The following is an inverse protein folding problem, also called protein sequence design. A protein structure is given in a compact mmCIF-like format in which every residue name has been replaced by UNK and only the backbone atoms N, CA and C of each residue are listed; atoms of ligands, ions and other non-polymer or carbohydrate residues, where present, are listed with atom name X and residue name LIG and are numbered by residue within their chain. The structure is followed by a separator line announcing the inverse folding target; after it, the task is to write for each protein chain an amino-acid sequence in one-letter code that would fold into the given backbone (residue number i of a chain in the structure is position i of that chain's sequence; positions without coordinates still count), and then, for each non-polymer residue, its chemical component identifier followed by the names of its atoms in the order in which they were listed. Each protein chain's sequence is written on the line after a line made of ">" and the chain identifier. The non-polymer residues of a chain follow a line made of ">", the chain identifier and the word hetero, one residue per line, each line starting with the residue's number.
data_IF_805730740390
#
_entry.id   IF_805730740390
#
_cell.length_a   1.000
_cell.length_b   1.000
_cell.length_c   1.000
_cell.angle_alpha   90.00
_cell.angle_beta   90.00
_cell.angle_gamma   90.00
#
_symmetry.space_group_name_H-M   'P 1'
#
loop_
_entity.id
_entity.type
_entity.pdbx_description
1 polymer ?
#
# COMPACT_ATOMS: atom_id res chain seq x y z
N UNK A 1 1.54 8.55 41.47
CA UNK A 1 1.99 7.89 40.65
C UNK A 1 0.58 6.89 39.90
N UNK A 2 0.55 7.11 38.16
CA UNK A 2 -0.84 6.76 37.85
C UNK A 2 0.40 5.55 36.96
N UNK A 3 0.58 4.24 37.56
CA UNK A 3 0.91 2.55 37.28
C UNK A 3 -0.56 2.28 36.13
N UNK A 4 -1.61 2.26 36.72
CA UNK A 4 -2.76 1.76 35.32
C UNK A 4 -2.80 2.37 33.95
N UNK A 5 -1.99 3.62 33.67
CA UNK A 5 -2.18 4.12 32.46
C UNK A 5 -1.02 3.46 31.58
N UNK A 6 0.41 2.79 32.32
CA UNK A 6 1.49 2.50 31.45
C UNK A 6 1.63 0.46 30.47
N UNK A 7 0.27 0.14 32.09
CA UNK A 7 -0.04 -1.08 31.43
C UNK A 7 -0.45 -1.24 30.22
N UNK A 8 -1.65 -0.56 29.95
CA UNK A 8 -2.56 -0.44 28.84
C UNK A 8 -2.38 -0.48 28.02
N UNK A 9 -1.09 0.65 27.84
CA UNK A 9 0.03 1.09 26.08
C UNK A 9 0.37 -0.43 26.09
N UNK A 10 1.01 -0.75 27.41
CA UNK A 10 2.00 -1.83 26.94
C UNK A 10 1.17 -3.22 25.80
N UNK A 11 -0.28 -3.31 26.66
CA UNK A 11 -1.14 -4.15 26.26
C UNK A 11 -1.68 -4.42 24.75
N UNK A 12 -1.55 -2.53 24.40
CA UNK A 12 -1.94 -2.46 22.93
C UNK A 12 -1.25 -2.38 22.23
N UNK A 13 0.35 -2.22 22.67
CA UNK A 13 1.82 -2.56 21.92
C UNK A 13 2.01 -3.92 21.64
N UNK A 14 1.40 -4.93 22.48
CA UNK A 14 1.81 -6.03 22.59
C UNK A 14 0.39 -6.69 21.79
N UNK A 15 -0.15 -6.82 21.34
CA UNK A 15 -1.67 -6.90 21.19
C UNK A 15 -1.32 -6.45 19.46
N UNK A 16 -0.74 -5.31 18.97
CA UNK A 16 -0.43 -4.92 17.65
C UNK A 16 1.14 -5.66 17.26
N UNK A 17 1.67 -6.79 17.92
CA UNK A 17 2.75 -7.08 17.73
C UNK A 17 3.89 -6.20 17.19
N UNK A 18 3.88 -5.13 18.24
CA UNK A 18 4.70 -3.95 18.01
C UNK A 18 5.56 -3.32 19.09
N UNK A 19 6.39 -4.76 19.78
CA UNK A 19 7.03 -4.33 20.89
C UNK A 19 7.95 -3.19 21.10
N UNK A 20 8.81 -2.75 20.07
CA UNK A 20 9.62 -1.87 19.98
C UNK A 20 8.63 -0.38 19.82
N UNK A 21 7.47 -0.58 19.68
CA UNK A 21 6.84 1.05 19.77
C UNK A 21 6.76 1.55 21.34
N UNK A 22 6.47 0.36 21.98
CA UNK A 22 6.31 0.52 23.30
C UNK A 22 7.45 1.32 24.02
N UNK A 23 8.94 0.53 23.58
CA UNK A 23 9.93 1.14 24.04
C UNK A 23 10.31 2.96 23.55
N UNK A 24 9.70 3.28 22.82
CA UNK A 24 9.79 4.95 22.17
C UNK A 24 9.33 5.36 23.02
N UNK A 25 7.68 5.12 23.30
CA UNK A 25 6.75 5.59 23.96
C UNK A 25 6.93 6.08 25.43
N UNK A 26 7.84 4.44 26.31
CA UNK A 26 8.02 5.08 27.65
C UNK A 26 9.16 5.92 27.67
N UNK A 27 10.15 5.78 26.78
CA UNK A 27 11.35 7.04 26.58
C UNK A 27 10.61 8.68 26.44
N UNK A 28 9.73 8.46 25.71
CA UNK A 28 8.68 10.00 25.60
C UNK A 28 8.05 10.21 27.07
N UNK A 29 8.34 9.18 27.47
CA UNK A 29 6.99 9.55 29.06
C UNK A 29 5.35 9.68 28.22
N UNK A 30 5.37 8.80 27.40
CA UNK A 30 4.10 9.07 26.74
C UNK A 30 2.73 8.02 27.61
N UNK A 31 1.81 8.56 27.92
CA UNK A 31 0.62 7.75 28.22
C UNK A 31 0.04 7.74 27.11
N UNK A 32 -1.85 7.08 27.73
CA UNK A 32 -2.28 6.90 26.86
C UNK A 32 -3.49 8.23 26.72
N UNK A 33 -3.51 9.20 27.19
CA UNK A 33 -4.18 10.28 26.87
C UNK A 33 -3.12 11.64 26.41
N UNK A 34 -2.26 11.16 26.33
CA UNK A 34 -1.17 11.94 25.07
C UNK A 34 -1.08 11.46 24.57
N UNK A 35 -0.96 9.94 24.07
CA UNK A 35 -1.48 9.61 22.70
C UNK A 35 -2.47 9.91 22.00
N UNK A 36 -3.81 9.80 22.58
CA UNK A 36 -5.20 10.21 22.13
C UNK A 36 -5.29 11.81 21.56
N UNK A 37 -4.30 12.52 21.97
CA UNK A 37 -3.61 13.92 21.73
C UNK A 37 -2.93 13.67 20.56
N UNK A 38 -2.19 13.09 20.16
CA UNK A 38 -0.62 12.91 19.11
C UNK A 38 -1.15 13.67 17.84
N UNK A 39 -0.57 14.49 17.71
CA UNK A 39 -0.60 15.02 16.19
C UNK A 39 0.26 13.92 15.44
N UNK A 40 -0.03 13.77 14.10
CA UNK A 40 0.88 13.44 12.89
C UNK A 40 2.52 13.48 13.09
N UNK A 41 2.61 14.90 13.61
CA UNK A 41 4.08 15.50 13.49
C UNK A 41 4.40 14.92 14.82
N UNK A 42 3.80 14.42 16.29
CA UNK A 42 4.41 14.19 16.97
C UNK A 42 4.69 12.64 17.02
N UNK A 43 3.89 12.28 16.14
CA UNK A 43 4.06 10.58 15.86
C UNK A 43 5.31 10.27 15.46
N UNK A 44 5.72 11.63 14.15
CA UNK A 44 7.26 11.39 13.75
C UNK A 44 8.47 11.59 14.66
N UNK A 45 8.10 12.49 15.45
CA UNK A 45 9.06 12.51 16.22
C UNK A 45 9.72 11.44 17.24
N UNK A 46 8.43 10.85 17.86
CA UNK A 46 8.67 9.44 18.82
C UNK A 46 8.94 8.19 18.27
N UNK A 47 8.70 8.08 16.76
CA UNK A 47 8.83 7.04 16.22
C UNK A 47 9.68 7.02 14.82
N UNK A 48 11.10 6.46 14.99
CA UNK A 48 12.46 6.72 14.16
C UNK A 48 11.63 5.95 12.44
N UNK A 49 10.94 5.01 12.77
CA UNK A 49 10.42 4.71 10.92
C UNK A 49 9.07 4.72 10.46
N UNK A 50 8.54 5.31 9.70
CA UNK A 50 7.27 5.15 8.74
C UNK A 50 6.85 4.15 9.13
N UNK A 51 7.22 2.79 9.45
CA UNK A 51 6.59 1.53 9.21
C UNK A 51 6.12 1.40 10.67
N UNK A 52 6.69 1.89 11.80
CA UNK A 52 6.34 1.59 13.06
C UNK A 52 5.27 3.03 13.24
N UNK A 53 5.31 3.98 12.29
CA UNK A 53 4.30 5.36 12.36
C UNK A 53 2.91 4.95 12.22
N UNK A 54 3.13 4.20 11.09
CA UNK A 54 1.16 4.08 10.17
C UNK A 54 1.04 2.73 10.93
N UNK A 55 2.08 1.76 11.53
CA UNK A 55 1.63 0.57 12.05
C UNK A 55 0.77 1.10 13.63
N UNK A 56 1.40 1.93 13.74
CA UNK A 56 0.82 2.14 15.74
C UNK A 56 -0.62 3.19 15.57
N UNK A 57 -0.57 4.34 14.86
CA UNK A 57 -1.46 5.06 14.44
C UNK A 57 -2.79 3.90 13.79
N UNK A 58 -2.81 3.28 12.61
CA UNK A 58 -3.38 2.62 12.26
C UNK A 58 -3.93 1.18 13.41
N UNK A 59 -2.87 1.01 14.19
CA UNK A 59 -3.87 0.09 15.18
C UNK A 59 -4.55 0.95 16.73
N UNK A 60 -3.94 2.11 16.84
CA UNK A 60 -4.67 3.27 17.48
C UNK A 60 -5.78 3.71 17.56
N UNK A 61 -6.29 4.08 15.98
CA UNK A 61 -7.47 4.69 15.52
C UNK A 61 -8.57 3.14 15.41
N UNK A 62 -7.98 1.81 15.14
CA UNK A 62 -8.54 0.98 15.46
C UNK A 62 -9.21 0.35 16.70
N UNK A 63 -8.07 0.25 17.90
CA UNK A 63 -8.36 0.03 18.84
C UNK A 63 -9.17 1.03 19.46
N UNK A 64 -8.85 2.10 19.69
CA UNK A 64 -9.60 3.44 20.41
C UNK A 64 -10.40 4.44 19.51
N UNK A 65 -10.24 4.32 18.39
CA UNK A 65 -11.36 5.39 17.66
C UNK A 65 -12.92 5.23 17.13
N UNK A 66 -13.05 3.84 17.72
CA UNK A 66 -14.15 3.66 18.41
C UNK A 66 -15.13 3.70 19.43
N UNK A 67 -14.21 4.02 20.50
CA UNK A 67 -14.76 4.98 21.77
C UNK A 67 -14.45 6.02 21.92
N UNK A 68 -13.56 6.67 21.61
CA UNK A 68 -13.28 7.66 21.48
C UNK A 68 -14.07 8.88 20.47
N UNK A 69 -15.48 8.88 20.37
CA UNK A 69 -16.13 9.51 20.09
C UNK A 69 -15.47 11.21 19.93
N UNK A 70 -14.65 11.76 19.57
CA UNK A 70 -14.18 13.05 19.60
C UNK A 70 -15.30 13.91 18.19
N UNK A 71 -15.95 14.12 18.80
CA UNK A 71 -17.00 15.33 18.14
C UNK A 71 -16.67 16.20 17.26
N UNK A 72 -17.50 16.57 16.26
CA UNK A 72 -17.26 17.38 14.84
C UNK A 72 -17.32 18.51 15.58
N UNK A 73 -15.99 19.51 15.34
CA UNK A 73 -16.27 21.22 15.54
C UNK A 73 -15.46 21.92 15.06
N UNK A 74 -15.57 22.90 13.88
CA UNK A 74 -15.11 23.87 13.76
C UNK A 74 -15.87 23.96 12.30
N UNK A 75 -16.60 24.97 12.19
CA UNK A 75 -17.08 25.54 10.58
C UNK A 75 -16.15 27.08 11.12
N UNK A 76 -15.86 27.49 10.64
CA UNK A 76 -15.27 29.12 10.21
C UNK A 76 -14.49 29.43 9.37
N UNK A 77 -14.99 30.09 8.31
CA UNK A 77 -15.12 30.99 7.73
C UNK A 77 -13.73 32.04 7.66
N UNK A 78 -13.24 32.21 5.96
CA UNK A 78 -12.28 32.97 5.94
C UNK A 78 -11.52 33.39 4.63
N UNK A 79 -11.79 33.80 3.25
CA UNK A 79 -11.03 33.89 2.29
C UNK A 79 -9.44 34.51 2.43
N UNK A 80 -8.50 34.58 1.86
CA UNK A 80 -7.53 35.59 1.27
C UNK A 80 -6.25 35.35 1.98
N UNK A 81 -5.15 34.77 0.85
CA UNK A 81 -3.95 35.14 0.36
C UNK A 81 -2.66 35.27 1.36
N UNK A 82 -1.86 34.82 1.44
CA UNK A 82 -0.26 35.24 1.51
C UNK A 82 0.21 33.72 1.06
N UNK A 83 0.75 33.62 0.02
CA UNK A 83 1.97 32.52 -0.35
C UNK A 83 3.26 33.00 0.46
N UNK A 84 3.38 31.67 1.24
CA UNK A 84 5.13 31.67 1.08
C UNK A 84 5.67 30.56 0.35
N UNK A 85 5.99 30.90 -0.29
CA UNK A 85 7.86 30.11 -1.18
C UNK A 85 7.87 28.54 -1.11
N UNK A 86 7.87 27.90 -1.88
CA UNK A 86 7.68 26.51 -2.31
C UNK A 86 9.45 25.80 -1.34
N UNK A 87 8.65 25.02 -0.02
CA UNK A 87 9.63 24.60 0.54
C UNK A 87 9.50 23.22 -0.15
N UNK A 88 10.85 23.32 -0.86
CA UNK A 88 11.30 22.13 -1.43
C UNK A 88 11.22 21.11 -0.42
N UNK A 89 9.78 20.52 0.21
CA UNK A 89 10.01 19.11 0.85
C UNK A 89 11.00 18.15 -0.33
N UNK A 90 12.17 18.12 0.32
CA UNK A 90 12.46 16.36 -0.06
C UNK A 90 12.01 15.71 0.36
N UNK A 91 11.35 15.13 -0.75
CA UNK A 91 10.66 13.68 -0.66
C UNK A 91 11.74 12.65 -0.51
N UNK A 92 12.08 12.41 0.65
CA UNK A 92 12.82 11.34 0.84
C UNK A 92 12.35 9.91 0.11
N UNK A 93 13.19 9.91 -0.64
CA UNK A 93 12.71 8.72 -1.78
C UNK A 93 12.55 7.37 -1.62
N UNK A 94 11.06 7.18 -1.31
CA UNK A 94 10.54 6.20 -0.71
C UNK A 94 10.70 5.16 -1.49
N UNK A 95 11.46 4.62 -1.66
CA UNK A 95 12.09 3.42 -2.73
C UNK A 95 11.34 2.22 -2.37
N UNK A 96 10.36 1.57 -3.24
CA UNK A 96 10.27 0.55 -3.47
C UNK A 96 11.31 -0.77 -3.17
N UNK A 97 11.16 -1.74 -2.18
CA UNK A 97 12.70 -2.25 -1.77
C UNK A 97 11.60 -3.87 -1.99
N UNK A 98 12.21 -4.96 -2.65
CA UNK A 98 11.54 -6.05 -2.37
C UNK A 98 11.85 -6.45 -0.67
N UNK A 99 12.66 -6.36 -0.02
CA UNK A 99 13.21 -6.96 1.37
C UNK A 99 11.67 -6.41 2.27
N UNK A 100 11.19 -5.00 1.70
CA UNK A 100 10.25 -4.54 2.87
C UNK A 100 9.04 -4.90 2.20
N UNK A 101 9.29 -5.29 0.74
CA UNK A 101 7.72 -6.17 0.48
C UNK A 101 7.32 -7.53 0.74
N UNK A 102 8.31 -8.14 0.91
CA UNK A 102 8.35 -9.62 1.66
C UNK A 102 8.35 -9.75 3.37
N UNK A 103 8.64 -8.31 3.68
CA UNK A 103 8.42 -8.81 5.43
C UNK A 103 7.26 -9.42 5.75
N UNK A 104 6.23 -8.94 5.41
CA UNK A 104 4.76 -8.85 5.46
C UNK A 104 4.50 -10.74 5.40
N UNK A 105 3.42 -10.88 6.07
CA UNK A 105 3.17 -12.63 5.93
C UNK A 105 3.03 -13.05 4.77
N UNK A 106 2.46 -12.61 3.80
CA UNK A 106 2.68 -13.22 2.46
C UNK A 106 3.88 -13.70 1.63
N UNK A 107 4.64 -12.52 2.02
CA UNK A 107 6.08 -12.12 1.59
C UNK A 107 6.93 -13.15 2.61
N UNK A 108 6.81 -13.65 3.93
CA UNK A 108 7.24 -14.44 4.62
C UNK A 108 7.33 -15.96 4.35
N UNK A 109 5.68 -16.61 3.80
CA UNK A 109 4.89 -17.45 3.00
C UNK A 109 6.29 -17.82 1.84
N UNK A 110 5.81 -17.01 1.06
CA UNK A 110 6.52 -16.75 0.03
C UNK A 110 8.24 -17.64 -0.06
N UNK A 111 8.83 -16.78 1.02
CA UNK A 111 10.24 -17.36 1.18
C UNK A 111 10.29 -18.63 2.04
N UNK A 112 9.15 -18.89 2.65
CA UNK A 112 9.05 -20.34 3.38
C UNK A 112 9.00 -21.26 1.69
N UNK A 113 7.95 -21.08 0.88
CA UNK A 113 8.01 -22.21 0.03
C UNK A 113 8.95 -22.11 -1.21
N UNK A 114 9.65 -21.07 -1.26
CA UNK A 114 11.25 -20.62 -2.25
C UNK A 114 11.71 -22.04 -1.60
N UNK A 115 12.40 -21.41 -0.29
CA UNK A 115 13.18 -22.44 0.71
C UNK A 115 13.12 -23.80 0.69
N UNK A 116 11.80 -24.51 0.53
CA UNK A 116 11.13 -25.70 0.62
C UNK A 116 11.37 -26.80 -1.15
N UNK A 117 10.92 -25.85 -1.59
CA UNK A 117 10.93 -26.37 -3.18
C UNK A 117 12.16 -26.14 -4.06
N UNK A 118 12.56 -25.13 -3.85
CA UNK A 118 13.94 -24.88 -4.28
C UNK A 118 13.60 -23.95 -5.88
N UNK A 119 12.49 -23.44 -5.85
CA UNK A 119 11.93 -22.17 -6.79
C UNK A 119 10.81 -21.92 -7.00
N UNK A 120 10.15 -21.58 -7.60
CA UNK A 120 8.71 -21.20 -7.79
C UNK A 120 7.91 -21.44 -8.64
N UNK A 121 6.80 -22.07 -8.54
CA UNK A 121 6.07 -22.71 -9.46
C UNK A 121 5.28 -21.25 -10.18
N UNK A 122 4.28 -21.55 -11.25
CA UNK A 122 3.42 -20.72 -11.68
C UNK A 122 2.91 -19.77 -10.86
N UNK A 123 1.61 -20.17 -10.28
CA UNK A 123 1.19 -19.88 -9.02
C UNK A 123 1.71 -18.43 -8.30
N UNK A 124 3.08 -19.31 -7.67
CA UNK A 124 3.71 -18.68 -6.78
C UNK A 124 4.18 -16.90 -7.44
N UNK A 125 4.85 -17.31 -8.86
CA UNK A 125 5.32 -15.77 -9.18
C UNK A 125 4.33 -15.43 -9.72
N UNK A 126 2.95 -15.78 -9.34
CA UNK A 126 1.76 -14.76 -9.35
C UNK A 126 1.81 -13.71 -8.65
N UNK A 127 1.51 -14.99 -7.34
CA UNK A 127 1.22 -14.54 -5.76
C UNK A 127 2.20 -13.22 -5.52
N UNK A 128 3.80 -13.48 -6.16
CA UNK A 128 4.90 -12.46 -6.02
C UNK A 128 4.38 -11.13 -6.62
N UNK A 129 4.02 -11.68 -8.03
CA UNK A 129 3.75 -10.07 -8.70
C UNK A 129 2.95 -9.53 -8.24
N UNK A 130 1.28 -9.60 -8.05
CA UNK A 130 0.36 -9.31 -7.13
C UNK A 130 0.67 -8.70 -5.52
N UNK A 131 1.48 -8.87 -4.90
CA UNK A 131 2.24 -9.11 -3.75
C UNK A 131 3.13 -7.72 -3.67
N UNK A 132 3.88 -7.25 -4.92
CA UNK A 132 5.00 -6.43 -5.43
C UNK A 132 3.65 -5.25 -5.65
N UNK A 133 2.54 -5.49 -6.84
CA UNK A 133 1.80 -4.23 -7.19
C UNK A 133 0.93 -3.38 -5.96
N UNK A 134 0.11 -4.73 -5.63
CA UNK A 134 -0.29 -4.02 -3.75
C UNK A 134 0.16 -3.51 -3.11
N UNK A 135 1.55 -3.84 -2.44
CA UNK A 135 2.49 -3.02 -2.13
C UNK A 135 2.87 -1.61 -3.02
N UNK A 136 3.09 -1.25 -3.50
CA UNK A 136 3.08 -0.39 -5.05
C UNK A 136 2.40 0.62 -4.74
N UNK A 137 0.88 0.10 -4.84
CA UNK A 137 -0.81 0.54 -4.62
C UNK A 137 -0.63 1.24 -3.63
N UNK A 138 -0.28 0.43 -2.34
CA UNK A 138 -0.78 1.06 -0.56
C UNK A 138 0.50 2.21 -0.62
N UNK A 139 1.21 2.00 -1.13
CA UNK A 139 2.59 3.34 -0.84
C UNK A 139 2.17 4.64 -1.81
N UNK A 140 1.64 4.44 -3.00
CA UNK A 140 0.93 5.00 -3.99
C UNK A 140 1.95 5.78 -4.78
N UNK A 141 3.27 4.55 -5.25
CA UNK A 141 4.19 4.59 -6.18
C UNK A 141 4.31 4.30 -7.28
N UNK A 142 4.69 5.10 -8.55
CA UNK A 142 4.61 4.48 -9.71
C UNK A 142 5.54 3.09 -9.99
N UNK A 143 5.37 2.30 -10.29
CA UNK A 143 6.03 1.59 -11.13
C UNK A 143 6.48 1.65 -12.26
N UNK A 144 7.34 2.73 -12.52
CA UNK A 144 8.35 3.15 -13.78
C UNK A 144 9.26 1.86 -14.20
N UNK A 145 9.51 1.71 -15.66
CA UNK A 145 10.69 1.00 -16.42
C UNK A 145 11.55 0.98 -15.29
N UNK A 146 12.13 1.80 -14.61
CA UNK A 146 13.67 1.81 -14.01
C UNK A 146 13.35 0.92 -12.68
N UNK A 147 12.05 1.09 -11.73
CA UNK A 147 11.95 0.73 -10.40
C UNK A 147 11.70 -0.92 -10.75
N UNK A 148 11.34 -1.46 -11.89
CA UNK A 148 10.38 -2.43 -12.36
C UNK A 148 12.10 -3.63 -12.68
N UNK A 149 12.79 -2.61 -13.19
CA UNK A 149 14.20 -3.28 -13.86
C UNK A 149 14.71 -3.71 -12.16
N UNK A 150 15.15 -2.47 -11.28
CA UNK A 150 15.45 -2.84 -10.22
C UNK A 150 14.90 -3.93 -9.38
N UNK A 151 13.26 -3.63 -9.32
CA UNK A 151 12.93 -4.88 -8.30
C UNK A 151 13.43 -6.16 -8.99
N UNK A 152 13.09 -6.57 -10.24
CA UNK A 152 13.81 -7.24 -10.95
C UNK A 152 14.80 -7.87 -10.44
N UNK A 153 15.75 -7.10 -10.88
CA UNK A 153 17.20 -7.29 -10.01
C UNK A 153 17.39 -8.11 -8.32
N UNK A 154 16.90 -7.26 -7.65
CA UNK A 154 16.19 -7.73 -6.26
C UNK A 154 16.04 -9.09 -5.92
N UNK A 155 14.45 -9.49 -6.89
CA UNK A 155 13.57 -10.75 -7.40
C UNK A 155 14.94 -11.72 -7.10
N UNK A 156 15.58 -11.76 -8.36
CA UNK A 156 16.98 -12.44 -8.53
C UNK A 156 18.06 -13.13 -7.55
N UNK A 157 17.93 -11.58 -6.69
CA UNK A 157 19.39 -11.86 -5.40
C UNK A 157 18.54 -12.40 -4.54
N UNK A 158 17.33 -12.29 -4.26
CA UNK A 158 16.67 -13.14 -3.05
C UNK A 158 16.52 -14.55 -3.19
N UNK A 159 15.71 -14.68 -4.84
CA UNK A 159 15.62 -15.68 -4.92
C UNK A 159 16.03 -16.21 -6.45
N UNK A 160 17.53 -16.65 -6.64
CA UNK A 160 18.82 -16.81 -7.83
C UNK A 160 18.00 -17.78 -8.62
N UNK A 161 17.28 -18.99 -8.14
CA UNK A 161 16.74 -19.60 -9.48
C UNK A 161 15.70 -19.29 -10.39
N UNK A 162 15.37 -18.19 -10.00
CA UNK A 162 14.40 -17.06 -10.58
C UNK A 162 14.49 -16.52 -11.89
N UNK A 163 14.00 -16.61 -12.62
CA UNK A 163 14.41 -15.89 -14.29
C UNK A 163 14.10 -14.47 -14.67
N UNK A 164 15.05 -13.64 -14.14
CA UNK A 164 14.32 -12.22 -15.13
C UNK A 164 13.79 -11.96 -15.82
N UNK A 165 13.39 -12.39 -16.75
CA UNK A 165 13.32 -12.36 -18.42
C UNK A 165 11.44 -12.11 -17.90
N UNK A 166 11.41 -13.21 -16.69
CA UNK A 166 9.73 -13.25 -16.62
C UNK A 166 9.30 -12.43 -16.01
N UNK A 167 9.88 -11.65 -14.99
CA UNK A 167 9.23 -10.49 -14.15
C UNK A 167 9.30 -8.93 -15.43
N UNK A 168 10.64 -9.35 -16.02
CA UNK A 168 11.02 -8.03 -16.54
C UNK A 168 11.94 -8.52 -18.06
N UNK A 169 11.45 -7.82 -19.09
CA UNK A 169 12.31 -8.30 -20.37
C UNK A 169 12.01 -6.47 -20.99
N UNK A 170 13.55 -6.12 -21.39
CA UNK A 170 13.91 -5.32 -22.29
C UNK A 170 14.17 -6.22 -23.68
N UNK A 171 13.66 -5.96 -24.45
CA UNK A 171 14.28 -6.02 -26.31
C UNK A 171 14.58 -4.63 -27.13
N UNK A 172 15.02 -5.12 -28.01
CA UNK A 172 15.31 -4.21 -28.80
C UNK A 172 14.87 -4.26 -30.36
N UNK A 173 13.99 -3.89 -31.23
CA UNK A 173 13.60 -4.44 -32.14
C UNK A 173 13.90 -3.32 -33.35
N UNK A 174 14.76 -2.62 -34.09
CA UNK A 174 15.53 -1.84 -34.97
C UNK A 174 15.85 -0.88 -33.99
N UNK A 175 15.35 0.18 -33.96
CA UNK A 175 15.43 1.47 -33.07
C UNK A 175 14.60 1.84 -31.77
N UNK A 176 13.90 0.54 -31.76
CA UNK A 176 12.62 0.88 -30.75
C UNK A 176 13.11 -0.16 -29.43
N UNK A 177 12.71 0.73 -28.05
CA UNK A 177 12.66 -0.63 -26.97
C UNK A 177 11.73 -1.11 -27.03
N UNK A 178 11.19 -2.33 -26.54
CA UNK A 178 10.25 -3.34 -26.14
C UNK A 178 10.28 -3.80 -25.16
N UNK A 179 8.75 -3.57 -24.06
CA UNK A 179 8.98 -3.35 -22.97
C UNK A 179 8.02 -4.88 -22.58
N UNK A 180 8.23 -5.76 -21.98
CA UNK A 180 7.71 -6.92 -21.27
C UNK A 180 7.93 -7.61 -20.09
N UNK A 181 7.36 -8.61 -20.33
CA UNK A 181 6.94 -9.28 -18.42
C UNK A 181 5.95 -9.33 -17.89
N UNK A 182 5.51 -10.28 -16.99
CA UNK A 182 4.77 -10.17 -16.04
C UNK A 182 4.24 -9.47 -15.17
N UNK A 183 5.38 -8.77 -14.64
CA UNK A 183 5.20 -7.70 -13.57
C UNK A 183 4.44 -6.77 -14.57
N UNK A 184 5.40 -5.95 -15.67
CA UNK A 184 5.43 -4.96 -16.28
C UNK A 184 3.73 -5.10 -16.90
N UNK A 185 3.53 -6.27 -17.54
CA UNK A 185 2.06 -6.31 -17.91
C UNK A 185 1.04 -6.57 -16.58
N UNK A 186 1.31 -6.81 -15.79
CA UNK A 186 0.24 -6.56 -14.70
C UNK A 186 0.14 -5.09 -14.14
N UNK A 187 1.03 -4.39 -14.37
CA UNK A 187 1.37 -2.84 -13.57
C UNK A 187 0.68 -2.37 -14.72
N UNK A 188 1.05 -2.14 -15.85
CA UNK A 188 0.43 -1.29 -17.09
C UNK A 188 -1.45 -1.95 -17.58
N UNK A 189 -1.74 -3.33 -17.22
CA UNK A 189 -3.15 -3.25 -17.34
C UNK A 189 -3.98 -2.80 -16.41
N UNK A 190 -3.28 -3.13 -15.09
CA UNK A 190 -4.03 -2.26 -13.95
C UNK A 190 -3.95 -0.98 -13.94
N UNK A 191 -3.37 -0.40 -14.10
CA UNK A 191 -3.78 1.13 -14.58
C UNK A 191 -4.75 1.46 -15.83
N UNK A 192 -4.35 0.83 -16.65
CA UNK A 192 -6.04 0.22 -17.75
C UNK A 192 -6.91 0.49 -17.81
N UNK A 193 -7.16 -0.97 -17.03
CA UNK A 193 -8.86 -1.07 -15.85
C UNK A 193 -9.02 0.22 -14.94
N UNK A 194 -8.26 0.77 -14.75
CA UNK A 194 -8.46 1.94 -13.56
C UNK A 194 -9.26 3.38 -14.61
N UNK A 195 -8.59 3.03 -15.44
CA UNK A 195 -9.00 4.35 -16.11
C UNK A 195 -10.11 4.19 -17.50
N UNK A 196 -10.76 3.01 -17.82
CA UNK A 196 -11.52 2.78 -18.80
C UNK A 196 -12.92 2.40 -18.28
N UNK A 197 -12.97 3.12 -16.59
CA UNK A 197 -14.45 2.55 -15.96
C UNK A 197 -14.92 3.63 -16.45
N UNK A 198 -14.42 5.01 -16.69
CA UNK A 198 -15.71 6.30 -16.58
C UNK A 198 -16.01 6.70 -17.86
N UNK A 199 -15.97 5.94 -19.26
CA UNK A 199 -16.90 6.15 -19.88
C UNK A 199 -17.82 4.82 -20.70
N UNK A 200 -18.91 4.24 -20.18
CA UNK A 200 -19.56 3.43 -20.95
C UNK A 200 -21.40 3.92 -20.42
N UNK A 201 -21.52 4.98 -20.76
CA UNK A 201 -22.73 5.54 -20.45
C UNK A 201 -23.36 5.20 -21.87
N UNK A 202 -24.06 3.74 -22.02
CA UNK A 202 -24.89 3.46 -23.36
C UNK A 202 -26.17 3.14 -22.73
N UNK A 203 -26.86 4.61 -22.69
CA UNK A 203 -28.23 4.19 -22.61
C UNK A 203 -28.86 3.67 -23.66
N UNK A 204 -29.19 2.66 -23.82
CA UNK A 204 -30.41 1.96 -25.18
C UNK A 204 -31.47 2.01 -24.20
N UNK A 205 -32.54 2.91 -24.63
CA UNK A 205 -33.70 2.67 -23.98
C UNK A 205 -33.94 2.11 -25.37
N UNK A 206 -34.83 0.86 -25.60
CA UNK A 206 -35.14 0.60 -26.71
C UNK A 206 -36.27 -0.12 -26.42
N UNK A 207 -37.62 0.80 -26.36
CA UNK A 207 -39.15 0.39 -25.75
C UNK A 207 -39.53 0.27 -27.15
N UNK A 208 -39.48 -1.12 -27.10
CA UNK A 208 -40.66 -2.03 -28.17
C UNK A 208 -41.59 -3.12 -27.46
N UNK A 209 -42.93 -2.23 -27.87
CA UNK A 209 -44.22 -2.30 -27.33
C UNK A 209 -44.62 -3.83 -28.39
N UNK A 210 -45.45 -4.76 -27.46
CA UNK A 210 -45.71 -6.44 -28.17
C UNK A 210 -46.60 -6.38 -29.06
N UNK A 211 -46.68 -6.27 -30.34
CA UNK A 211 -47.87 -6.57 -31.34
C UNK A 211 -48.30 -7.79 -31.33
N UNK A 212 -49.56 -7.76 -31.05
CA UNK A 212 -50.31 -9.20 -30.78
C UNK A 212 -50.31 -9.50 -32.06
N UNK A 213 -50.46 -11.02 -32.82
CA UNK A 213 -50.70 -11.65 -34.11
C UNK A 213 -51.39 -12.71 -33.63
N UNK A 214 -52.95 -11.92 -34.19
CA UNK A 214 -54.06 -12.99 -34.46
C UNK A 214 -54.14 -13.75 -35.23
N UNK A 215 -54.42 -14.94 -34.71
CA UNK A 215 -54.40 -16.20 -35.76
C UNK A 215 -55.81 -15.72 -37.03
N UNK A 216 -55.91 -16.41 -37.94
CA UNK A 216 -56.84 -16.48 -38.86
C UNK A 216 -57.03 -17.88 -39.42
N UNK A 217 -57.81 -18.64 -39.53
CA UNK A 217 -58.92 -19.55 -39.69
C UNK A 217 -58.55 -19.84 -41.46
#
# INVERSE_FOLDING_TARGET
>A
MKEGSDEELREFCEKLDLPEAYAFLLNQEMNVERVAKMTPEDNRLIFPTVGLQIAFRSGWEKYYGRDMNMRPGHSGTGMAATLPVASSHEKGSQSLKLVDILACNEGRRLKTIYRNKGGFVKSNKQDLVALILQSAKDRELPLTSRVIDRLTEEIHEVFPKEEKEYYYKVSRVGKKKHYGGTLYFAYHNSIRKTKGHGKRKRTNSHDDEPQEATATT
#
